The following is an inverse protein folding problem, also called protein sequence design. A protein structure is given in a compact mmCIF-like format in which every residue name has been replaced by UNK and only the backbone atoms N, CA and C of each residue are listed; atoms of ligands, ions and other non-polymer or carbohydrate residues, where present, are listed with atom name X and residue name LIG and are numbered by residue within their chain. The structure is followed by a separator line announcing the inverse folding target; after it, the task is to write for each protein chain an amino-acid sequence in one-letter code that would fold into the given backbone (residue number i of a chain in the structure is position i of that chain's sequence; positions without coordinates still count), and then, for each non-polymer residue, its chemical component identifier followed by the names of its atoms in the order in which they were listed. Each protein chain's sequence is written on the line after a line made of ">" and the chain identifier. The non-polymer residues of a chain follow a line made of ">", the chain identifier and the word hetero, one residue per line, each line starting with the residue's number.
data_IF_593428804747
#
_entry.id   IF_593428804747
#
_cell.length_a   1.000
_cell.length_b   1.000
_cell.length_c   1.000
_cell.angle_alpha   90.00
_cell.angle_beta   90.00
_cell.angle_gamma   90.00
#
_symmetry.space_group_name_H-M   'P 1'
#
loop_
_entity.id
_entity.type
_entity.pdbx_description
1 polymer ?
#
# COMPACT_ATOMS: atom_id res chain seq x y z
N UNK A 1 32.60 -19.98 17.26
CA UNK A 1 32.50 -18.52 17.60
C UNK A 1 31.94 -17.69 16.34
N UNK A 2 31.67 -18.26 14.91
CA UNK A 2 31.23 -17.18 14.05
C UNK A 2 30.08 -17.14 13.83
N UNK A 3 29.03 -17.63 14.48
CA UNK A 3 27.97 -17.44 13.95
C UNK A 3 27.00 -16.31 14.87
N UNK A 4 27.72 -16.43 16.31
CA UNK A 4 26.93 -15.22 16.77
C UNK A 4 27.10 -14.17 16.31
N UNK A 5 28.24 -13.60 15.86
CA UNK A 5 28.46 -11.90 15.42
C UNK A 5 27.82 -12.28 14.30
N UNK A 6 27.63 -13.37 13.11
CA UNK A 6 26.69 -13.27 11.84
C UNK A 6 25.44 -12.53 11.94
N UNK A 7 24.56 -13.30 13.25
CA UNK A 7 23.83 -12.85 13.84
C UNK A 7 23.04 -11.31 14.07
N UNK A 8 24.10 -10.89 14.81
CA UNK A 8 23.95 -9.10 14.89
C UNK A 8 24.04 -8.76 13.76
N UNK A 9 25.38 -8.47 13.04
CA UNK A 9 25.58 -8.11 11.90
C UNK A 9 23.93 -8.31 11.13
N UNK A 10 23.36 -9.41 10.71
CA UNK A 10 22.80 -9.59 10.25
C UNK A 10 21.41 -8.51 10.68
N UNK A 11 21.02 -8.91 11.86
CA UNK A 11 19.93 -7.91 12.85
C UNK A 11 20.28 -6.53 12.40
N UNK A 12 21.22 -5.85 12.55
CA UNK A 12 21.93 -4.51 12.39
C UNK A 12 21.64 -4.27 10.82
N UNK A 13 21.85 -5.17 9.84
CA UNK A 13 21.57 -4.68 8.00
C UNK A 13 20.21 -4.94 8.17
N UNK A 14 19.28 -5.91 9.19
CA UNK A 14 17.53 -5.66 8.96
C UNK A 14 17.15 -4.46 9.03
N UNK A 15 17.66 -3.47 10.69
CA UNK A 15 17.26 -2.71 11.19
C UNK A 15 17.65 -1.27 10.06
N UNK A 16 18.64 -1.08 9.41
CA UNK A 16 18.78 -0.42 8.31
C UNK A 16 18.31 -0.49 6.90
N UNK A 17 17.63 -1.60 7.08
CA UNK A 17 16.09 -1.86 5.44
C UNK A 17 15.42 -1.69 6.07
N UNK A 18 14.47 -1.85 7.05
CA UNK A 18 13.79 -1.40 7.46
C UNK A 18 13.14 0.09 7.67
N UNK A 19 14.49 0.69 8.34
CA UNK A 19 14.47 2.30 8.36
C UNK A 19 14.50 2.67 6.84
N UNK A 20 14.96 2.29 5.87
CA UNK A 20 14.87 2.90 4.65
C UNK A 20 13.58 2.27 3.84
N UNK A 21 13.06 1.30 4.28
CA UNK A 21 11.79 1.02 3.48
C UNK A 21 10.48 1.95 4.05
N UNK A 22 10.89 2.17 5.27
CA UNK A 22 10.20 3.36 6.38
C UNK A 22 10.17 4.84 5.53
N UNK A 23 11.18 5.18 5.00
CA UNK A 23 11.80 6.70 4.63
C UNK A 23 11.16 6.49 3.11
N UNK A 24 11.29 5.20 2.52
CA UNK A 24 10.67 4.63 1.19
C UNK A 24 8.97 5.05 1.41
N UNK A 25 8.11 4.37 2.19
CA UNK A 25 6.80 4.75 2.65
C UNK A 25 6.46 6.33 2.35
N UNK A 26 7.37 7.08 3.45
CA UNK A 26 7.22 8.60 3.58
C UNK A 26 7.40 9.44 2.56
N UNK A 27 8.38 8.89 1.91
CA UNK A 27 8.18 9.60 0.34
C UNK A 27 7.20 9.31 -0.55
N UNK A 28 6.65 8.23 -0.71
CA UNK A 28 5.76 7.70 -1.06
C UNK A 28 4.16 8.32 -0.61
N UNK A 29 4.12 8.79 0.29
CA UNK A 29 2.60 9.06 0.86
C UNK A 29 2.89 10.61 0.83
N UNK A 30 4.27 11.11 0.57
CA UNK A 30 4.69 12.74 0.02
C UNK A 30 4.30 13.09 -1.20
N UNK A 31 4.66 12.36 -2.20
CA UNK A 31 4.10 11.72 -3.46
C UNK A 31 2.60 12.04 -3.94
N UNK A 32 2.02 11.06 -3.04
CA UNK A 32 0.89 11.22 -3.02
C UNK A 32 -0.09 12.22 -2.75
N UNK A 33 0.43 13.05 -2.22
CA UNK A 33 -0.30 14.55 -0.72
C UNK A 33 -0.27 15.34 -2.36
N UNK A 34 1.32 15.56 -2.73
CA UNK A 34 1.64 16.70 -3.94
C UNK A 34 0.76 16.14 -5.54
N UNK A 35 0.18 15.05 -5.34
CA UNK A 35 -0.70 14.19 -6.54
C UNK A 35 -2.38 14.68 -6.33
N UNK A 36 -2.55 15.09 -5.27
CA UNK A 36 -4.04 15.11 -4.61
C UNK A 36 -4.01 16.38 -4.85
N UNK A 37 -2.93 17.45 -4.50
CA UNK A 37 -2.90 19.17 -4.74
C UNK A 37 -2.97 19.31 -6.20
N UNK A 38 -2.38 18.68 -7.03
CA UNK A 38 -2.37 19.16 -8.14
C UNK A 38 -3.80 18.26 -8.63
N UNK A 39 -4.60 17.29 -8.65
CA UNK A 39 -5.92 16.80 -8.74
C UNK A 39 -6.98 18.28 -8.24
N UNK A 40 -6.55 19.06 -7.48
CA UNK A 40 -7.80 19.83 -6.96
C UNK A 40 -7.46 21.33 -8.09
N UNK A 41 -6.12 21.39 -8.29
CA UNK A 41 -5.61 22.30 -9.60
C UNK A 41 -6.35 21.92 -10.91
N UNK A 42 -6.51 20.81 -11.27
CA UNK A 42 -6.72 20.11 -12.59
C UNK A 42 -8.68 20.32 -12.73
N UNK A 43 -9.23 20.19 -11.65
CA UNK A 43 -10.18 20.62 -11.52
C UNK A 43 -10.91 22.24 -11.09
N UNK A 44 -10.08 22.81 -10.68
CA UNK A 44 -10.55 24.01 -10.68
C UNK A 44 -9.86 24.85 -12.10
N UNK A 45 -9.43 24.21 -12.97
CA UNK A 45 -9.12 24.45 -14.00
C UNK A 45 -10.35 23.82 -15.25
N UNK A 46 -11.39 23.21 -14.78
CA UNK A 46 -12.21 21.89 -15.83
C UNK A 46 -11.24 21.21 -16.42
N UNK A 47 -10.73 20.82 -16.21
CA UNK A 47 -9.70 19.94 -17.13
C UNK A 47 -9.91 18.57 -16.28
N UNK A 48 -10.97 17.60 -16.71
CA UNK A 48 -11.34 16.46 -16.04
C UNK A 48 -10.13 15.27 -16.70
N UNK A 49 -9.71 15.47 -17.80
CA UNK A 49 -8.78 14.43 -18.17
C UNK A 49 -7.41 14.41 -16.94
N UNK A 50 -7.07 15.50 -17.06
CA UNK A 50 -5.31 15.68 -16.34
C UNK A 50 -6.07 15.23 -14.74
N UNK A 51 -7.24 15.31 -14.15
CA UNK A 51 -7.60 14.86 -12.88
C UNK A 51 -7.46 13.68 -12.96
N UNK A 52 -8.04 13.18 -13.99
CA UNK A 52 -8.60 11.36 -13.84
C UNK A 52 -6.81 11.03 -13.99
N UNK A 53 -5.69 11.48 -14.79
CA UNK A 53 -4.84 11.12 -14.84
C UNK A 53 -3.78 11.05 -13.41
N UNK A 54 -3.88 12.43 -12.75
CA UNK A 54 -3.08 12.63 -11.33
C UNK A 54 -4.07 11.61 -10.17
N UNK A 55 -5.20 11.94 -10.38
CA UNK A 55 -5.64 10.45 -9.91
C UNK A 55 -4.95 8.91 -9.42
N UNK A 56 -5.13 8.86 -10.74
CA UNK A 56 -4.34 7.02 -10.96
C UNK A 56 -3.21 7.26 -10.20
N UNK A 57 -2.23 8.36 -10.51
CA UNK A 57 -0.83 8.21 -10.10
C UNK A 57 -0.88 8.42 -8.98
N UNK A 58 -1.93 9.01 -8.14
CA UNK A 58 -2.17 9.26 -6.88
C UNK A 58 -2.37 7.70 -6.18
N UNK A 59 -3.46 7.65 -6.60
CA UNK A 59 -3.95 5.77 -6.21
C UNK A 59 -2.39 4.80 -6.60
N UNK A 60 -1.23 4.59 -7.33
CA UNK A 60 -0.60 4.37 -7.55
C UNK A 60 0.51 4.09 -6.66
N UNK A 61 0.38 5.92 -6.37
CA UNK A 61 1.36 5.62 -4.98
C UNK A 61 1.49 5.42 -3.68
N UNK A 62 -0.25 5.69 -3.49
CA UNK A 62 -0.77 5.26 -2.13
C UNK A 62 -0.23 3.57 -1.68
N UNK A 63 -0.56 2.92 -2.89
CA UNK A 63 -0.65 0.98 -3.08
C UNK A 63 1.04 0.46 -3.03
N UNK A 64 1.88 1.76 -3.63
CA UNK A 64 3.29 1.63 -3.32
C UNK A 64 3.79 1.68 -1.62
N UNK A 65 2.98 2.72 -1.30
CA UNK A 65 3.76 3.20 -0.10
C UNK A 65 3.06 2.65 0.56
N UNK A 66 1.50 1.44 0.47
CA UNK A 66 1.38 0.18 1.45
C UNK A 66 2.27 -0.86 1.45
N UNK A 67 2.64 -0.83 0.25
CA UNK A 67 3.60 -2.19 0.01
C UNK A 67 4.77 -2.06 0.80
N UNK A 68 5.22 -0.52 0.57
CA UNK A 68 6.50 -0.63 1.34
C UNK A 68 6.61 -0.59 3.01
N UNK A 69 5.09 -0.06 3.88
CA UNK A 69 4.19 -0.04 4.81
C UNK A 69 4.39 -1.80 5.59
N UNK A 70 3.94 -2.49 4.53
CA UNK A 70 3.82 -4.00 5.00
C UNK A 70 5.26 -4.69 4.80
N UNK A 71 6.02 -4.57 3.79
CA UNK A 71 7.21 -4.97 3.74
C UNK A 71 8.65 -4.63 5.19
N UNK A 72 8.42 -2.88 5.47
CA UNK A 72 8.83 -2.91 6.75
C UNK A 72 8.48 -3.71 8.12
N UNK A 73 7.20 -4.02 8.41
CA UNK A 73 6.65 -4.84 9.42
C UNK A 73 7.15 -6.05 9.20
N UNK A 74 6.96 -6.77 8.09
CA UNK A 74 7.69 -8.19 7.81
C UNK A 74 9.38 -8.13 8.52
N UNK A 75 9.96 -6.65 8.15
CA UNK A 75 11.05 -7.07 8.68
C UNK A 75 11.53 -6.71 10.13
N UNK A 76 10.68 -5.96 10.63
CA UNK A 76 10.98 -5.77 11.81
C UNK A 76 10.46 -7.26 12.62
N UNK A 77 9.57 -7.89 11.73
CA UNK A 77 9.35 -9.41 12.99
C UNK A 77 10.02 -9.96 12.94
N UNK A 78 10.85 -10.28 11.46
CA UNK A 78 12.34 -11.15 11.13
C UNK A 78 13.43 -11.09 12.05
N UNK A 79 13.43 -9.13 11.98
CA UNK A 79 14.92 -8.85 13.04
C UNK A 79 14.15 -9.10 14.40
N UNK A 80 13.57 -8.76 15.10
CA UNK A 80 12.87 -9.33 16.04
C UNK A 80 13.56 -11.20 16.44
N UNK A 81 12.96 -11.80 15.60
CA UNK A 81 13.11 -13.53 15.78
C UNK A 81 14.46 -13.18 15.76
N UNK A 82 15.60 -12.85 14.86
CA UNK A 82 16.87 -12.83 14.64
C UNK A 82 17.75 -12.09 16.11
N UNK A 83 16.74 -10.89 16.89
CA UNK A 83 17.31 -10.75 17.86
C UNK A 83 17.10 -11.93 19.34
N UNK A 84 15.90 -12.44 19.45
CA UNK A 84 15.78 -13.18 19.99
C UNK A 84 16.84 -14.67 19.83
N UNK A 85 17.01 -14.88 18.94
CA UNK A 85 17.61 -16.00 18.62
C UNK A 85 19.26 -16.29 19.14
N UNK A 86 19.71 -14.67 19.07
CA UNK A 86 20.88 -14.12 19.39
C UNK A 86 21.00 -14.09 20.85
N UNK A 87 20.09 -13.89 21.85
CA UNK A 87 19.70 -13.49 23.20
C UNK A 87 19.84 -15.11 23.66
N UNK A 88 18.79 -15.73 22.95
CA UNK A 88 18.47 -17.10 23.43
C UNK A 88 20.15 -18.32 23.19
N UNK A 89 20.71 -18.39 22.48
CA UNK A 89 21.95 -18.44 21.66
C UNK A 89 21.21 -20.04 21.04
N UNK A 90 19.54 -20.29 21.02
CA UNK A 90 19.40 -20.91 20.51
C UNK A 90 18.57 -20.60 19.19
N UNK A 91 19.31 -21.14 17.95
CA UNK A 91 18.67 -21.13 16.81
C UNK A 91 17.65 -21.40 16.40
N UNK A 92 16.46 -21.47 15.98
CA UNK A 92 15.70 -22.14 15.18
C UNK A 92 15.87 -22.95 13.95
N UNK A 93 15.68 -24.54 13.73
CA UNK A 93 15.47 -24.62 12.34
C UNK A 93 15.80 -24.35 11.40
N UNK A 94 14.50 -23.15 11.55
CA UNK A 94 13.73 -22.31 9.95
C UNK A 94 14.52 -20.92 10.17
N UNK A 95 14.80 -20.29 11.33
CA UNK A 95 15.97 -19.60 11.27
C UNK A 95 17.56 -19.76 10.93
N UNK A 96 17.36 -20.67 11.05
CA UNK A 96 19.07 -21.24 10.50
C UNK A 96 19.03 -21.83 9.14
N UNK A 97 18.06 -22.27 7.99
CA UNK A 97 17.88 -22.46 7.26
C UNK A 97 17.66 -21.03 5.90
N UNK A 98 16.82 -20.15 6.77
CA UNK A 98 16.66 -18.79 6.14
C UNK A 98 18.15 -17.68 5.96
N UNK A 99 18.71 -17.74 7.21
CA UNK A 99 19.78 -17.23 7.19
C UNK A 99 20.68 -16.42 6.62
N UNK A 100 20.84 -17.91 5.46
CA UNK A 100 22.39 -17.17 4.33
C UNK A 100 21.46 -16.61 3.42
N UNK A 101 20.31 -17.25 3.23
CA UNK A 101 19.02 -16.22 2.40
C UNK A 101 18.74 -15.00 2.81
N UNK A 102 18.86 -14.19 3.75
CA UNK A 102 18.51 -13.28 4.66
C UNK A 102 19.83 -12.52 4.48
N UNK A 103 21.37 -13.26 4.78
CA UNK A 103 22.26 -12.35 4.90
C UNK A 103 22.84 -11.94 3.51
N UNK A 104 22.17 -12.66 2.38
CA UNK A 104 22.56 -12.08 0.80
C UNK A 104 21.55 -11.20 0.42
N UNK A 105 20.75 -11.24 0.43
CA UNK A 105 18.67 -10.13 0.58
C UNK A 105 19.72 -8.66 1.11
N UNK A 106 20.52 -8.70 2.38
CA UNK A 106 19.91 -7.86 3.30
C UNK A 106 21.76 -6.71 2.82
N UNK A 107 22.64 -7.86 2.25
CA UNK A 107 24.04 -7.07 2.14
C UNK A 107 23.67 -6.46 0.57
N UNK A 108 22.91 -6.86 -0.14
CA UNK A 108 22.83 -6.27 -1.40
C UNK A 108 22.39 -5.15 -1.21
N UNK A 109 22.91 -3.64 -1.06
CA UNK A 109 22.14 -2.70 -0.89
C UNK A 109 21.72 -1.75 -2.17
N UNK A 110 21.52 -2.25 -2.95
CA UNK A 110 21.16 -1.97 -4.77
C UNK A 110 19.73 -2.24 -4.65
N UNK A 111 18.43 -1.39 -4.12
CA UNK A 111 17.18 -1.85 -4.37
C UNK A 111 16.92 -0.68 -5.95
N UNK A 112 16.44 -1.73 -6.71
CA UNK A 112 15.47 -0.98 -7.73
C UNK A 112 14.89 -1.99 -8.13
N UNK A 113 14.60 -2.95 -7.27
CA UNK A 113 13.15 -4.47 -8.28
C UNK A 113 12.67 -4.67 -6.94
N UNK A 114 11.63 -5.28 -7.74
CA UNK A 114 10.04 -5.71 -7.17
C UNK A 114 10.65 -7.43 -6.64
N UNK A 115 11.72 -7.41 -7.69
CA UNK A 115 11.88 -8.95 -7.31
C UNK A 115 13.08 -8.90 -5.90
N UNK A 116 13.74 -7.67 -5.28
CA UNK A 116 14.03 -7.53 -3.92
C UNK A 116 12.84 -7.78 -3.20
N UNK A 117 11.78 -7.39 -3.04
CA UNK A 117 10.38 -7.83 -2.27
C UNK A 117 10.22 -9.08 -2.42
N UNK A 118 10.18 -9.38 -3.42
CA UNK A 118 9.32 -11.06 -3.68
C UNK A 118 10.22 -11.95 -3.29
N UNK A 119 11.48 -12.06 -3.07
CA UNK A 119 13.07 -12.63 -2.63
C UNK A 119 12.61 -12.33 -0.99
N UNK A 120 12.20 -11.19 -0.07
CA UNK A 120 11.67 -11.33 1.27
C UNK A 120 10.40 -11.74 1.43
N UNK A 121 9.31 -11.53 0.62
CA UNK A 121 8.13 -12.74 0.55
C UNK A 121 8.55 -13.79 0.72
N UNK A 122 9.10 -14.55 0.42
CA UNK A 122 9.30 -15.97 -0.14
C UNK A 122 10.09 -16.72 1.41
N UNK A 123 11.25 -15.82 1.90
CA UNK A 123 11.94 -15.77 2.84
C UNK A 123 11.10 -15.35 3.83
N UNK A 124 9.89 -14.78 3.87
CA UNK A 124 8.89 -15.18 5.19
C UNK A 124 8.11 -16.25 5.29
N UNK A 125 7.48 -16.21 4.06
CA UNK A 125 6.59 -17.71 4.08
C UNK A 125 6.93 -18.93 4.45
N UNK A 126 8.61 -18.33 4.08
CA UNK A 126 9.04 -19.95 4.79
C UNK A 126 9.07 -20.06 6.39
N UNK A 127 9.48 -19.02 7.14
CA UNK A 127 9.55 -18.61 8.07
C UNK A 127 7.91 -18.50 8.85
N UNK A 128 7.04 -18.25 8.15
CA UNK A 128 5.61 -18.01 8.68
C UNK A 128 4.86 -19.37 8.51
N UNK A 129 5.44 -20.18 7.89
CA UNK A 129 4.58 -21.40 7.38
C UNK A 129 4.27 -22.46 8.55
N UNK A 130 4.79 -21.87 9.83
CA UNK A 130 4.40 -22.91 11.25
C UNK A 130 3.39 -22.10 11.97
N UNK A 131 3.14 -20.75 11.57
CA UNK A 131 1.92 -20.46 12.23
C UNK A 131 0.50 -20.17 11.65
N UNK A 132 0.75 -20.67 10.06
CA UNK A 132 -0.28 -20.31 9.33
C UNK A 132 -1.08 -21.92 9.53
N UNK A 133 -1.63 -22.39 10.89
CA UNK A 133 -2.95 -22.98 11.19
C UNK A 133 -3.61 -22.02 11.81
N UNK A 134 -3.65 -21.09 11.43
CA UNK A 134 -5.28 -20.04 11.53
C UNK A 134 -5.10 -18.64 10.99
N UNK A 135 -6.12 -18.94 10.26
CA UNK A 135 -6.11 -17.52 9.33
C UNK A 135 -5.96 -17.73 7.80
N UNK A 136 -6.37 -18.46 6.93
CA UNK A 136 -6.01 -18.38 5.95
C UNK A 136 -7.59 -17.42 5.38
N UNK A 137 -7.28 -16.36 4.92
CA UNK A 137 -7.65 -14.97 4.50
C UNK A 137 -6.99 -14.24 3.79
N UNK A 138 -5.93 -14.29 2.85
CA UNK A 138 -5.43 -12.52 2.17
C UNK A 138 -4.82 -13.46 1.28
N UNK A 139 -5.42 -14.15 0.26
CA UNK A 139 -5.36 -14.78 -0.98
C UNK A 139 -6.31 -13.74 -2.17
N UNK A 140 -5.73 -12.40 -2.42
CA UNK A 140 -6.16 -12.09 -4.19
C UNK A 140 -5.26 -10.53 -3.56
N UNK A 141 -5.26 -9.78 -5.12
CA UNK A 141 -4.42 -8.65 -5.16
C UNK A 141 -3.01 -8.13 -5.86
N UNK A 142 -2.94 -8.88 -6.63
CA UNK A 142 -1.78 -8.18 -7.79
C UNK A 142 -2.12 -8.10 -8.94
N UNK A 143 -3.34 -8.10 -9.38
CA UNK A 143 -4.03 -8.01 -10.49
C UNK A 143 -4.63 -6.93 -11.40
N UNK A 144 -4.61 -5.78 -10.12
CA UNK A 144 -5.15 -4.03 -11.30
C UNK A 144 -4.86 -3.19 -10.52
N UNK A 145 -3.91 -3.00 -11.44
CA UNK A 145 -2.81 -1.26 -10.67
C UNK A 145 -3.87 0.15 -10.41
N UNK A 146 -5.39 -0.20 -11.06
CA UNK A 146 -6.14 1.02 -10.53
C UNK A 146 -7.05 0.73 -11.74
N UNK A 147 -8.43 0.16 -10.96
CA UNK A 147 -9.95 -0.25 -11.59
C UNK A 147 -10.46 1.27 -11.63
N UNK A 148 -10.97 1.72 -12.95
CA UNK A 148 -11.38 3.25 -13.00
C UNK A 148 -12.07 3.30 -12.05
N UNK A 149 -13.23 2.32 -11.16
CA UNK A 149 -14.11 2.67 -10.11
C UNK A 149 -13.22 3.40 -8.74
N UNK A 150 -12.34 3.45 -8.42
CA UNK A 150 -11.42 3.46 -7.75
C UNK A 150 -10.98 5.41 -8.24
N UNK A 151 -10.85 5.43 -9.27
CA UNK A 151 -9.88 7.16 -10.09
C UNK A 151 -11.32 7.39 -9.49
N UNK A 152 -12.19 7.46 -9.92
CA UNK A 152 -13.98 8.21 -10.07
C UNK A 152 -13.96 8.18 -8.53
N UNK A 153 -13.72 7.54 -7.99
CA UNK A 153 -14.22 7.55 -6.88
C UNK A 153 -13.38 8.65 -5.59
N UNK A 154 -12.29 8.48 -5.88
CA UNK A 154 -11.25 9.38 -5.45
C UNK A 154 -11.23 10.69 -6.13
N UNK A 155 -11.47 11.21 -7.29
CA UNK A 155 -12.24 12.37 -7.99
C UNK A 155 -13.03 12.74 -7.41
N UNK A 156 -14.29 12.31 -6.85
CA UNK A 156 -15.47 12.76 -6.23
C UNK A 156 -15.38 12.78 -4.53
N UNK A 157 -14.42 11.99 -4.35
CA UNK A 157 -14.09 12.52 -2.50
C UNK A 157 -13.44 13.87 -2.39
N UNK A 158 -12.21 14.11 -3.46
CA UNK A 158 -11.51 15.47 -3.21
C UNK A 158 -12.06 16.51 -3.83
N UNK A 159 -12.99 16.31 -4.88
CA UNK A 159 -14.22 17.19 -5.09
C UNK A 159 -15.05 17.89 -4.01
N UNK A 160 -16.00 16.80 -2.98
CA UNK A 160 -16.44 17.07 -1.99
C UNK A 160 -15.63 17.43 -0.82
N UNK A 161 -14.98 17.15 -0.33
CA UNK A 161 -13.68 18.09 0.37
C UNK A 161 -13.41 19.46 0.24
N UNK A 162 -13.67 19.49 -0.79
CA UNK A 162 -12.82 21.28 -1.67
C UNK A 162 -14.50 22.08 -2.00
N UNK A 163 -15.55 21.91 -2.04
CA UNK A 163 -16.94 22.65 -2.55
C UNK A 163 -16.25 22.47 -3.72
N UNK A 164 -15.68 21.72 -4.37
CA UNK A 164 -15.49 22.33 -5.89
C UNK A 164 -17.08 21.38 -6.96
N UNK A 165 -17.56 22.26 -7.45
CA UNK A 165 -19.22 21.65 -8.19
C UNK A 165 -18.65 20.32 -9.16
N UNK A 166 -18.17 19.23 -9.00
CA UNK A 166 -18.15 18.25 -9.92
C UNK A 166 -18.78 17.94 -10.80
N UNK A 167 -20.33 17.52 -10.13
CA UNK A 167 -21.71 17.14 -10.83
C UNK A 167 -21.95 17.20 -11.75
N UNK A 168 -21.69 18.49 -12.18
CA UNK A 168 -22.15 19.33 -13.60
C UNK A 168 -20.74 18.82 -14.59
N UNK A 169 -19.85 19.10 -14.33
CA UNK A 169 -18.64 18.56 -15.11
C UNK A 169 -18.65 16.89 -15.85
N UNK A 170 -18.78 15.89 -14.21
CA UNK A 170 -18.80 14.73 -15.07
C UNK A 170 -20.03 14.66 -15.44
N UNK A 171 -21.10 15.01 -15.84
CA UNK A 171 -22.97 15.17 -16.36
C UNK A 171 -22.52 14.84 -17.70
N UNK A 172 -20.95 16.24 -18.32
CA UNK A 172 -21.46 16.61 -19.41
C UNK A 172 -20.42 15.41 -20.80
N UNK A 173 -19.36 14.74 -19.72
CA UNK A 173 -18.81 13.65 -20.25
C UNK A 173 -19.38 12.33 -20.58
N UNK A 174 -20.29 12.21 -20.66
CA UNK A 174 -21.32 10.92 -21.17
C UNK A 174 -20.79 9.80 -20.32
N UNK A 175 -21.10 9.81 -19.12
CA UNK A 175 -21.47 8.64 -18.37
C UNK A 175 -22.41 8.82 -17.57
N UNK A 176 -23.37 7.58 -18.07
CA UNK A 176 -25.50 7.53 -17.98
C UNK A 176 -25.12 7.64 -16.44
N UNK A 177 -25.64 8.77 -16.01
CA UNK A 177 -26.30 8.48 -14.39
C UNK A 177 -27.54 8.85 -14.70
N UNK A 178 -28.45 7.19 -14.60
CA UNK A 178 -29.78 7.24 -14.33
C UNK A 178 -30.81 8.36 -13.15
N UNK A 179 -31.44 8.88 -13.81
CA UNK A 179 -31.78 10.11 -12.51
C UNK A 179 -32.33 9.08 -11.37
N UNK A 180 -32.56 8.71 -10.33
CA UNK A 180 -33.36 8.80 -9.08
C UNK A 180 -33.74 9.80 -8.95
N UNK A 181 -35.19 10.39 -9.59
CA UNK A 181 -35.94 11.15 -9.42
C UNK A 181 -37.35 10.69 -8.85
N UNK A 182 -37.88 10.67 -8.19
CA UNK A 182 -39.00 10.47 -7.48
C UNK A 182 -38.61 11.13 -5.91
N UNK A 183 -39.17 12.56 -5.96
CA UNK A 183 -39.92 13.33 -5.53
C UNK A 183 -41.48 12.72 -4.67
N UNK A 184 -40.79 12.68 -3.24
CA UNK A 184 -41.97 12.90 -2.34
C UNK A 184 -42.81 14.71 -2.81
N UNK A 185 -43.54 14.27 -3.31
CA UNK A 185 -44.67 14.96 -3.05
C UNK A 185 -46.03 14.80 -3.00
N UNK A 186 -46.88 14.83 -1.89
CA UNK A 186 -48.16 14.86 -1.19
C UNK A 186 -49.57 13.98 -2.16
N UNK A 187 -50.07 13.47 -1.40
CA UNK A 187 -51.50 13.08 -1.73
C UNK A 187 -52.19 13.15 0.03
N UNK A 188 -53.06 14.41 0.04
CA UNK A 188 -54.31 14.33 -0.02
C UNK A 188 -54.90 14.41 0.94
N UNK A 189 -55.15 15.39 1.86
CA UNK A 189 -56.12 15.82 2.22
C UNK A 189 -57.71 15.92 1.77
N UNK A 190 -58.89 15.52 2.30
CA UNK A 190 -60.67 15.12 1.44
C UNK A 190 -61.01 16.53 1.41
N UNK A 191 -62.11 16.52 0.36
CA UNK A 191 -63.46 16.55 0.37
C UNK A 191 -64.56 16.03 -0.22
N UNK A 192 -65.32 15.91 0.25
CA UNK A 192 -66.71 15.57 -0.19
C UNK A 192 -67.16 16.80 -0.57
#
# INVERSE_FOLDING_TARGET
>A
MGGRQSLMDTSFNLRLQAREAQKLHEKCLREEEQEKIKIKSALEKSNVEAARVHAGNSIRKHNEALRYLQFHAKLETIRSQVDTAARSERVTTELKKALPSINRLVTHKAYDSVDLFQQFEKVFEDLEVREAYADQSVQDQTAHLAPNDEIDDLITKVAEEHALDVGDLLSTTGAIITPISQAKKQTKFEQN
#
